data_IF_264091934319
#
_entry.id   IF_264091934319
#
_cell.length_a   1.000
_cell.length_b   1.000
_cell.length_c   1.000
_cell.angle_alpha   90.00
_cell.angle_beta   90.00
_cell.angle_gamma   90.00
#
_symmetry.space_group_name_H-M   'P 1'
#
loop_
_entity.id
_entity.type
_entity.pdbx_description
1 polymer ?
#
# COMPACT_ATOMS: atom_id res chain seq x y z
N UNK A 1 -0.10 -5.31 -14.50
CA UNK A 1 -0.14 -4.99 -13.57
C UNK A 1 -1.25 -5.95 -13.31
N UNK A 2 -1.92 -6.96 -12.93
CA UNK A 2 -3.02 -8.11 -12.73
C UNK A 2 -4.27 -7.45 -12.83
N UNK A 3 -5.37 -7.73 -12.98
CA UNK A 3 -6.96 -7.87 -13.07
C UNK A 3 -7.47 -7.16 -11.83
N UNK A 4 -6.87 -7.92 -10.70
CA UNK A 4 -7.43 -8.30 -9.45
C UNK A 4 -6.74 -7.58 -8.33
N UNK A 5 -7.10 -6.46 -8.25
CA UNK A 5 -6.65 -5.38 -6.93
C UNK A 5 -8.18 -4.88 -6.44
N UNK A 6 -8.42 -5.85 -5.44
CA UNK A 6 -9.93 -5.24 -4.91
C UNK A 6 -9.98 -3.85 -4.72
N UNK A 7 -11.35 -3.40 -5.34
CA UNK A 7 -11.65 -2.16 -5.08
C UNK A 7 -11.60 -1.45 -3.80
N UNK A 8 -10.82 -1.02 -3.29
CA UNK A 8 -10.70 -0.33 -1.74
C UNK A 8 -11.62 1.12 -1.64
N UNK A 9 -12.95 0.19 -0.96
CA UNK A 9 -14.72 1.07 -0.50
C UNK A 9 -14.33 1.94 0.68
N UNK A 10 -13.28 1.49 1.73
CA UNK A 10 -13.19 2.20 2.55
C UNK A 10 -11.88 2.88 3.03
N UNK A 11 -11.88 4.05 3.84
CA UNK A 11 -9.96 4.41 4.28
C UNK A 11 -9.52 3.38 4.81
N UNK A 12 -9.95 2.43 5.87
CA UNK A 12 -9.99 1.61 6.65
C UNK A 12 -8.73 -0.05 5.79
N UNK A 13 -9.73 -0.26 4.39
CA UNK A 13 -9.04 -0.91 3.60
C UNK A 13 -8.08 -0.73 2.91
N UNK A 14 -7.83 0.84 2.61
CA UNK A 14 -6.97 1.64 1.73
C UNK A 14 -5.68 1.38 3.05
N UNK A 15 -5.64 2.24 3.70
CA UNK A 15 -4.71 2.46 4.99
C UNK A 15 -3.80 1.46 4.92
N UNK A 16 -4.22 0.11 5.32
CA UNK A 16 -3.12 -1.20 5.16
C UNK A 16 -2.24 -1.08 3.73
N UNK A 17 -2.59 -0.73 2.78
CA UNK A 17 -2.04 -0.61 1.68
C UNK A 17 -1.69 0.90 1.56
N UNK A 18 -1.91 1.74 1.89
CA UNK A 18 -1.26 3.02 1.48
C UNK A 18 0.19 2.81 2.89
N UNK A 19 0.00 2.21 4.01
CA UNK A 19 1.13 1.69 4.92
C UNK A 19 1.86 1.32 4.06
N UNK A 20 2.30 -0.04 3.06
CA UNK A 20 2.70 -0.68 2.39
C UNK A 20 3.47 0.61 1.34
N UNK A 21 3.01 1.21 1.00
CA UNK A 21 3.91 2.11 0.03
C UNK A 21 4.54 3.07 0.70
N UNK A 22 5.10 2.77 2.42
CA UNK A 22 5.82 3.45 2.96
C UNK A 22 6.07 2.76 3.92
N UNK A 23 6.89 1.56 3.55
CA UNK A 23 7.88 0.71 4.39
C UNK A 23 9.28 0.85 4.45
N UNK A 24 10.00 1.94 3.95
CA UNK A 24 11.32 2.08 4.16
C UNK A 24 10.95 3.51 5.28
N UNK A 25 12.06 3.17 6.31
CA UNK A 25 11.95 4.67 7.35
C UNK A 25 12.49 5.54 6.92
N UNK A 26 13.35 5.61 5.88
CA UNK A 26 13.75 6.84 5.41
C UNK A 26 12.36 7.65 4.78
N UNK A 27 11.76 6.98 3.54
CA UNK A 27 10.86 7.29 3.03
C UNK A 27 9.34 7.69 4.10
N UNK A 28 9.73 6.92 5.17
CA UNK A 28 8.37 7.78 6.39
C UNK A 28 9.01 9.07 7.11
N UNK A 29 10.56 9.01 7.25
CA UNK A 29 10.76 10.22 7.93
C UNK A 29 10.92 11.42 6.87
N UNK A 30 10.81 11.33 5.63
CA UNK A 30 10.77 12.38 4.88
C UNK A 30 9.31 12.94 4.83
N UNK A 31 8.46 11.93 4.51
CA UNK A 31 7.03 12.96 4.63
C UNK A 31 6.99 12.95 5.91
N UNK A 32 7.49 12.58 7.04
CA UNK A 32 7.23 13.20 8.42
C UNK A 32 7.89 14.94 8.27
N UNK A 33 8.93 15.03 7.84
CA UNK A 33 9.79 16.34 7.92
C UNK A 33 8.67 17.35 6.68
N UNK A 34 8.18 16.57 5.85
CA UNK A 34 7.51 17.32 4.51
C UNK A 34 5.95 17.99 5.13
N UNK A 35 4.97 17.00 5.95
CA UNK A 35 4.29 17.34 6.45
C UNK A 35 4.63 18.30 7.45
N UNK A 36 5.23 18.14 8.30
CA UNK A 36 5.78 19.03 9.60
C UNK A 36 6.14 20.98 8.70
N UNK A 37 6.64 21.28 7.69
CA UNK A 37 7.18 21.94 6.89
C UNK A 37 5.87 22.96 6.48
N UNK A 38 5.09 22.09 5.93
CA UNK A 38 4.07 22.24 5.15
C UNK A 38 2.69 22.41 6.40
N UNK A 39 2.80 22.09 7.57
CA UNK A 39 2.07 22.69 8.60
C UNK A 39 2.54 24.22 8.79
N UNK A 40 3.83 23.85 9.33
CA UNK A 40 4.30 24.91 9.84
C UNK A 40 4.53 26.50 8.88
N UNK A 41 4.35 26.37 7.44
CA UNK A 41 4.17 27.48 6.44
C UNK A 41 2.54 27.51 7.09
N UNK A 42 1.59 26.89 6.57
CA UNK A 42 0.04 26.94 6.87
C UNK A 42 -0.10 27.70 8.23
N UNK A 43 0.83 27.33 9.66
CA UNK A 43 0.63 28.12 10.64
C UNK A 43 1.05 29.72 10.68
N UNK A 44 2.33 29.68 9.97
CA UNK A 44 2.81 31.31 9.42
C UNK A 44 2.36 32.23 8.43
N UNK A 45 0.85 30.94 7.78
CA UNK A 45 0.06 31.95 6.67
C UNK A 45 -0.56 33.04 6.90
N UNK A 46 -1.17 33.30 8.80
CA UNK A 46 -2.04 34.51 8.82
C UNK A 46 -0.91 35.87 8.90
N UNK A 47 0.67 35.82 9.70
CA UNK A 47 1.30 36.86 9.22
C UNK A 47 2.80 36.69 8.13
N UNK A 48 2.62 35.91 7.47
CA UNK A 48 3.21 35.90 5.92
C UNK A 48 2.47 35.17 5.12
N UNK A 49 1.20 35.81 4.37
CA UNK A 49 0.56 34.75 2.83
C UNK A 49 0.90 34.07 2.33
N UNK A 50 2.12 34.60 1.38
CA UNK A 50 3.35 33.84 0.62
C UNK A 50 3.28 33.20 1.16
N UNK A 51 3.67 32.07 2.43
CA UNK A 51 4.12 30.66 2.76
C UNK A 51 2.79 29.68 2.53
N UNK A 52 1.90 30.31 2.00
CA UNK A 52 1.10 29.32 1.26
C UNK A 52 1.51 28.46 -0.08
N UNK A 53 2.44 29.16 -0.44
CA UNK A 53 2.98 28.51 -1.81
C UNK A 53 4.30 27.60 -1.49
N UNK A 54 4.64 27.72 -0.60
CA UNK A 54 6.11 27.15 -0.06
C UNK A 54 5.15 25.47 0.63
N UNK A 55 4.28 25.53 1.20
CA UNK A 55 3.12 24.84 1.66
C UNK A 55 3.26 23.38 0.88
N UNK A 56 2.80 23.70 -0.37
CA UNK A 56 2.91 22.02 -1.35
C UNK A 56 4.19 21.78 -1.60
N UNK A 57 5.35 22.73 -1.92
CA UNK A 57 6.57 22.00 -2.51
C UNK A 57 7.11 21.35 -1.06
N UNK A 58 6.98 22.08 0.32
CA UNK A 58 7.68 21.20 1.34
C UNK A 58 7.07 19.94 1.40
N UNK A 59 5.80 19.91 1.35
CA UNK A 59 4.86 18.54 1.58
C UNK A 59 5.01 17.54 0.16
N UNK A 60 5.08 18.02 -0.91
CA UNK A 60 5.30 17.16 -2.04
C UNK A 60 6.97 17.14 -2.39
N UNK A 61 7.46 17.86 -2.49
CA UNK A 61 8.83 17.39 -2.36
C UNK A 61 9.44 16.73 -1.77
N UNK A 62 9.63 16.57 -0.65
CA UNK A 62 9.68 15.73 0.34
C UNK A 62 9.12 14.57 0.45
N UNK A 63 8.21 13.89 0.75
CA UNK A 63 7.28 13.19 0.25
C UNK A 63 7.73 12.34 -1.48
N UNK A 64 7.84 12.78 -2.57
CA UNK A 64 8.24 12.81 -3.68
C UNK A 64 9.32 11.63 -3.64
N UNK A 65 10.50 12.69 -3.13
CA UNK A 65 12.38 11.91 -2.19
C UNK A 65 11.73 10.88 -1.75
N UNK A 66 10.77 10.74 -0.83
CA UNK A 66 10.80 9.43 -0.05
C UNK A 66 10.32 8.51 -1.26
N UNK A 67 9.59 8.39 -1.77
CA UNK A 67 9.27 7.64 -3.22
C UNK A 67 10.21 7.32 -4.40
N UNK A 68 10.40 8.22 -4.56
CA UNK A 68 11.58 8.11 -5.59
C UNK A 68 13.42 7.53 -5.38
N UNK A 69 13.40 7.87 -3.78
CA UNK A 69 14.96 7.24 -3.86
C UNK A 69 15.38 6.37 -3.04
N UNK A 70 14.40 5.97 -2.01
CA UNK A 70 13.93 5.19 -1.06
C UNK A 70 12.99 3.30 -1.47
N UNK A 71 11.42 4.31 -1.81
CA UNK A 71 10.79 2.98 -1.84
C UNK A 71 10.73 2.75 -3.16
N UNK A 72 10.85 3.91 -4.31
CA UNK A 72 11.10 3.16 -5.59
C UNK A 72 9.76 2.85 -5.70
N UNK A 73 8.62 3.20 -6.13
CA UNK A 73 7.35 3.56 -6.26
C UNK A 73 6.70 4.74 -6.57
N UNK A 74 5.66 3.69 -7.46
CA UNK A 74 4.68 5.34 -7.40
C UNK A 74 3.62 5.76 -6.01
N UNK A 75 3.68 7.26 -5.77
CA UNK A 75 2.75 7.59 -4.95
C UNK A 75 1.59 7.28 -5.26
N UNK A 76 0.68 6.61 -4.09
CA UNK A 76 -0.90 5.90 -4.01
C UNK A 76 -1.87 7.31 -4.20
N UNK A 77 -0.91 8.78 -4.01
CA UNK A 77 -1.84 9.92 -4.27
C UNK A 77 -2.24 9.99 -5.89
N UNK A 78 -2.06 9.25 -6.70
CA UNK A 78 -2.09 8.66 -8.30
C UNK A 78 -3.08 7.91 -8.02
N UNK A 79 -3.87 7.27 -7.31
CA UNK A 79 -4.73 6.60 -7.10
C UNK A 79 -5.92 6.89 -6.47
N UNK A 80 -5.51 7.32 -5.09
CA UNK A 80 -6.53 7.88 -4.58
C UNK A 80 -5.67 8.83 -3.54
N UNK A 81 -6.63 10.34 -4.11
CA UNK A 81 -5.50 11.34 -4.12
C UNK A 81 -6.15 12.33 -2.38
N UNK A 82 -7.73 11.91 -1.96
CA UNK A 82 -8.02 12.53 -1.16
C UNK A 82 -7.57 11.28 0.35
N UNK A 83 -7.98 9.88 -0.13
CA UNK A 83 -7.37 8.82 1.01
C UNK A 83 -5.79 9.10 1.41
N UNK A 84 -4.61 9.40 0.43
CA UNK A 84 -3.58 9.15 0.65
C UNK A 84 -3.33 10.85 1.34
N UNK A 85 -3.97 11.89 1.19
CA UNK A 85 -3.82 13.04 1.82
C UNK A 85 -4.21 12.77 3.32
N UNK A 86 -5.62 12.08 3.67
CA UNK A 86 -5.76 11.03 4.53
C UNK A 86 -4.25 10.48 5.71
N UNK A 87 -4.06 9.65 4.80
CA UNK A 87 -2.97 9.01 4.80
C UNK A 87 -1.87 9.54 5.70
N UNK A 88 -1.30 10.73 4.89
CA UNK A 88 0.00 11.18 5.28
C UNK A 88 -0.32 11.85 6.90
N UNK A 89 -1.26 12.88 6.81
CA UNK A 89 -1.46 12.92 8.29
C UNK A 89 -1.66 11.95 9.45
N UNK A 90 -2.50 10.56 9.22
CA UNK A 90 -2.55 9.82 10.13
C UNK A 90 -1.14 9.11 10.34
N UNK A 91 -0.39 8.63 9.47
CA UNK A 91 1.01 8.60 9.36
C UNK A 91 1.82 9.53 10.18
N UNK A 92 1.89 10.52 9.85
CA UNK A 92 2.18 11.99 10.60
C UNK A 92 2.06 11.84 12.36
N UNK A 93 0.76 11.79 12.02
CA UNK A 93 0.08 11.57 13.75
C UNK A 93 1.16 10.53 14.75
N UNK A 94 0.43 9.44 14.00
CA UNK A 94 1.36 7.83 14.48
C UNK A 94 2.64 8.26 14.58
N UNK A 95 3.52 8.92 14.15
CA UNK A 95 4.91 8.81 14.17
C UNK A 95 5.07 10.17 15.04
N UNK A 96 4.37 11.10 14.98
CA UNK A 96 4.78 11.65 16.61
C UNK A 96 4.29 10.87 17.62
N UNK A 97 3.66 9.95 17.36
CA UNK A 97 3.11 9.18 18.71
C UNK A 97 4.38 7.75 19.25
N UNK A 98 4.86 7.33 18.11
CA UNK A 98 5.59 6.33 17.97
C UNK A 98 4.93 5.25 18.17
N UNK A 99 4.03 5.71 17.11
CA UNK A 99 2.84 3.89 16.71
C UNK A 99 3.00 3.36 15.81
N UNK A 100 3.58 3.54 14.78
CA UNK A 100 3.94 3.40 13.37
C UNK A 100 4.06 1.50 13.75
N UNK A 101 4.56 0.94 14.34
CA UNK A 101 5.07 -0.49 14.14
C UNK A 101 3.91 -1.45 14.04
N UNK A 102 2.77 -1.32 14.43
CA UNK A 102 1.91 -2.24 14.21
C UNK A 102 1.33 -2.23 13.28
N UNK A 103 0.81 -0.99 12.75
CA UNK A 103 0.54 -0.42 10.82
C UNK A 103 1.28 -1.30 10.30
N UNK A 104 2.96 -1.13 10.38
CA UNK A 104 3.86 -1.65 9.55
C UNK A 104 3.83 -3.27 9.41
N UNK A 105 3.43 -3.88 11.11
CA UNK A 105 3.39 -5.16 10.26
C UNK A 105 1.97 -5.86 10.34
N UNK A 106 0.99 -5.06 10.57
CA UNK A 106 -0.63 -5.41 9.39
C UNK A 106 -0.54 -5.06 8.11
N UNK A 107 0.22 -4.23 8.07
CA UNK A 107 0.90 -4.16 6.12
C UNK A 107 1.01 -5.20 5.60
N UNK A 108 2.43 -6.06 6.54
CA UNK A 108 3.09 -6.91 6.25
C UNK A 108 2.43 -8.08 5.71
N UNK A 109 1.81 -8.20 7.11
CA UNK A 109 0.87 -9.85 7.06
C UNK A 109 -0.08 -9.25 5.92
N UNK A 110 -0.62 -8.34 5.29
CA UNK A 110 -2.12 -8.09 4.64
C UNK A 110 -1.14 -8.55 2.98
N UNK A 111 0.17 -8.25 2.82
CA UNK A 111 0.75 -8.37 1.77
C UNK A 111 0.93 -9.95 1.86
N UNK A 112 1.72 -11.00 2.99
CA UNK A 112 1.71 -12.30 3.30
C UNK A 112 0.56 -12.79 2.92
N UNK A 113 -0.67 -12.31 3.43
CA UNK A 113 -1.57 -13.40 2.49
C UNK A 113 -2.31 -12.85 1.28
N UNK A 114 -2.25 -12.03 0.65
CA UNK A 114 -2.19 -11.74 -0.90
C UNK A 114 -1.17 -12.47 -0.83
N UNK A 115 -0.30 -12.98 -1.12
CA UNK A 115 0.72 -13.55 -1.70
C UNK A 115 0.41 -15.07 -1.59
N UNK A 116 0.10 -15.53 -0.74
CA UNK A 116 -0.12 -17.23 -0.14
C UNK A 116 -1.41 -17.21 -1.13
N UNK A 117 -2.34 -16.44 -1.10
CA UNK A 117 -4.00 -16.81 -2.06
C UNK A 117 -3.37 -16.65 -3.53
N UNK A 118 -2.24 -15.78 -3.67
CA UNK A 118 -2.20 -15.79 -5.19
C UNK A 118 -1.49 -17.36 -5.11
N UNK A 119 -0.78 -17.68 -4.75
CA UNK A 119 -0.16 -19.27 -4.86
C UNK A 119 -1.19 -20.46 -4.66
N UNK A 120 -1.96 -20.31 -4.23
CA UNK A 120 -3.58 -21.23 -3.92
C UNK A 120 -4.92 -21.56 -4.70
N UNK A 121 -4.29 -21.08 -5.86
CA UNK A 121 -5.51 -21.10 -7.62
C UNK A 121 -4.74 -21.86 -8.40
N UNK A 122 -4.07 -22.70 -8.00
CA UNK A 122 -3.49 -23.63 -9.38
C UNK A 122 -3.22 -24.84 -8.66
N UNK A 123 -3.69 -25.67 -8.12
CA UNK A 123 -3.62 -27.45 -7.64
C UNK A 123 -5.14 -27.46 -7.30
N UNK A 124 -5.77 -28.15 -7.87
CA UNK A 124 -6.81 -28.88 -7.66
C UNK A 124 -8.34 -29.12 -8.54
N UNK A 125 -8.37 -29.71 -9.24
CA UNK A 125 -9.95 -30.52 -9.96
C UNK A 125 -9.53 -31.07 -11.29
N UNK A 126 -8.78 -32.66 -11.17
CA UNK A 126 -8.35 -32.98 -11.86
C UNK A 126 -8.49 -35.07 -11.83
N UNK A 127 -9.61 -35.08 -10.89
CA UNK A 127 -9.35 -36.99 -11.09
C UNK A 127 -11.27 -36.64 -10.48
N UNK A 128 -11.61 -36.46 -12.66
CA UNK A 128 -12.77 -37.30 -12.52
C UNK A 128 -12.71 -38.89 -12.71
N UNK A 129 -13.05 -39.78 -11.42
CA UNK A 129 -13.78 -41.12 -11.30
C UNK A 129 -14.09 -41.59 -12.64
N UNK A 130 -13.42 -42.28 -13.29
CA UNK A 130 -14.14 -43.65 -14.07
C UNK A 130 -14.19 -44.76 -13.91
N UNK A 131 -14.52 -45.37 -12.91
CA UNK A 131 -15.23 -46.92 -12.75
C UNK A 131 -16.02 -47.27 -13.34
N UNK A 132 -16.00 -48.48 -14.20
CA UNK A 132 -16.90 -48.92 -14.66
C UNK A 132 -16.64 -50.79 -15.22
N UNK A 133 -17.43 -51.62 -14.83
CA UNK A 133 -17.00 -53.17 -15.01
C UNK A 133 -16.55 -53.72 -16.04
N UNK A 134 -15.68 -54.59 -16.68
CA UNK A 134 -15.80 -55.94 -17.02
C UNK A 134 -16.02 -55.63 -18.54
N UNK A 135 -15.12 -55.75 -19.34
CA UNK A 135 -15.11 -56.81 -20.47
C UNK A 135 -13.35 -57.31 -20.94
N UNK A 136 -13.16 -58.65 -20.89
CA UNK A 136 -12.02 -59.37 -21.45
C UNK A 136 -12.04 -59.39 -22.95
N UNK A 137 -10.83 -59.31 -23.20
CA UNK A 137 -10.61 -60.66 -23.55
C UNK A 137 -8.54 -60.47 -24.38
N UNK A 138 -7.92 -60.33 -23.78
CA UNK A 138 -6.35 -61.44 -24.73
C UNK A 138 -6.60 -61.71 -25.72
N UNK A 139 -5.78 -61.28 -27.41
CA UNK A 139 -4.89 -62.07 -27.94
C UNK A 139 -5.06 -61.32 -29.50
N UNK A 140 -4.00 -60.88 -30.29
CA UNK A 140 -2.92 -61.86 -30.61
C UNK A 140 -3.19 -62.40 -31.68
N UNK A 141 -2.93 -62.32 -32.99
CA UNK A 141 -3.21 -62.88 -34.22
C UNK A 141 -4.07 -63.02 -34.74
#
# INVERSE_FOLDING_TARGET
MSEHTPKMTTFEEFWPYYVSQHLDPTCRKLHFVGTSLALGCLALAPFKPSALLAAPVFGYGFAWAGHALFEKNRPATFTHPLWSLRGDFRMWWLTCQGRMEPELERARAMFAEYMAGATGEGEGEGEDELDGPGARVSRAL
#
